data_IF_778838799061
#
_entry.id   IF_778838799061
#
_cell.length_a   1.000
_cell.length_b   1.000
_cell.length_c   1.000
_cell.angle_alpha   90.00
_cell.angle_beta   90.00
_cell.angle_gamma   90.00
#
_symmetry.space_group_name_H-M   'P 1'
#
loop_
_entity.id
_entity.type
_entity.pdbx_description
1 polymer ?
#
# COMPACT_ATOMS: atom_id res chain seq x y z
N UNK A 1 -24.43 23.33 33.32
CA UNK A 1 -23.28 22.76 33.16
C UNK A 1 -23.40 22.52 31.52
N UNK A 2 -22.20 22.67 31.09
CA UNK A 2 -22.05 22.37 30.12
C UNK A 2 -21.21 20.69 29.41
N UNK A 3 -22.38 20.22 28.39
CA UNK A 3 -22.35 18.56 28.12
C UNK A 3 -20.96 18.42 27.24
N UNK A 4 -21.26 19.72 26.25
CA UNK A 4 -20.00 19.55 24.95
C UNK A 4 -19.29 20.81 24.65
N UNK A 5 -17.94 20.77 24.91
CA UNK A 5 -17.33 22.10 24.73
C UNK A 5 -16.72 22.29 23.74
N UNK A 6 -15.37 23.04 23.30
CA UNK A 6 -14.42 23.27 22.30
C UNK A 6 -13.51 21.90 22.20
N UNK A 7 -13.57 21.02 23.27
CA UNK A 7 -12.73 19.30 23.30
C UNK A 7 -13.40 18.85 22.70
N UNK A 8 -15.01 18.91 22.40
CA UNK A 8 -15.83 17.54 22.18
C UNK A 8 -16.96 17.03 24.00
N UNK A 9 -16.76 16.14 23.63
CA UNK A 9 -17.94 15.61 24.88
C UNK A 9 -17.12 15.43 26.19
N UNK A 10 -17.45 16.22 26.73
CA UNK A 10 -17.17 16.21 28.38
C UNK A 10 -18.04 15.18 29.78
N UNK A 11 -19.12 14.99 29.28
CA UNK A 11 -20.22 13.97 29.97
C UNK A 11 -20.19 14.98 31.28
N UNK A 12 -21.09 14.27 32.35
CA UNK A 12 -20.73 14.69 33.87
C UNK A 12 -20.98 13.82 34.37
N UNK A 13 -20.06 13.88 35.78
CA UNK A 13 -20.28 13.03 37.00
C UNK A 13 -21.35 12.82 38.04
N UNK A 14 -21.91 11.81 38.36
CA UNK A 14 -23.23 11.86 39.60
C UNK A 14 -23.07 12.59 40.44
N UNK A 15 -22.08 12.62 40.88
CA UNK A 15 -22.02 13.90 42.37
C UNK A 15 -22.06 15.36 42.04
N UNK A 16 -21.70 16.02 40.22
CA UNK A 16 -22.11 16.92 39.91
C UNK A 16 -23.88 17.09 39.49
N UNK A 17 -24.65 16.37 38.95
CA UNK A 17 -25.96 16.58 38.82
C UNK A 17 -26.18 16.10 40.01
N UNK A 18 -26.18 15.74 40.85
CA UNK A 18 -26.95 15.73 42.26
C UNK A 18 -26.65 17.06 42.72
N UNK A 19 -25.49 17.70 42.29
CA UNK A 19 -25.53 19.32 42.89
C UNK A 19 -26.03 19.98 42.29
N UNK A 20 -26.14 19.77 41.00
CA UNK A 20 -26.87 20.30 39.93
C UNK A 20 -28.28 20.49 40.49
N UNK A 21 -28.57 19.38 40.59
CA UNK A 21 -30.54 19.37 40.80
C UNK A 21 -30.76 19.56 42.09
N UNK A 22 -29.85 20.05 43.69
CA UNK A 22 -30.31 20.38 44.65
C UNK A 22 -30.12 21.62 44.62
N UNK A 23 -29.32 22.10 43.95
CA UNK A 23 -29.37 23.67 43.70
C UNK A 23 -31.03 24.77 43.47
N UNK A 24 -31.21 23.82 41.94
CA UNK A 24 -32.57 23.47 41.51
C UNK A 24 -33.47 23.53 42.34
N UNK A 25 -33.70 22.84 43.09
CA UNK A 25 -34.55 22.54 44.04
C UNK A 25 -34.48 23.62 45.15
N UNK A 26 -33.48 23.73 46.08
CA UNK A 26 -33.38 25.00 46.54
C UNK A 26 -34.09 26.17 45.85
N UNK A 27 -33.34 26.59 44.67
CA UNK A 27 -34.20 27.97 44.04
C UNK A 27 -35.36 27.92 44.40
N UNK A 28 -36.52 26.60 43.74
CA UNK A 28 -37.73 26.48 43.38
C UNK A 28 -38.46 25.78 45.12
N UNK A 29 -38.16 25.80 45.67
CA UNK A 29 -38.51 25.55 47.06
C UNK A 29 -38.30 26.18 48.70
N UNK A 30 -37.32 26.55 48.50
CA UNK A 30 -36.77 27.41 49.85
C UNK A 30 -35.44 26.13 50.11
N UNK A 31 -34.60 25.90 51.28
CA UNK A 31 -34.10 25.28 52.01
C UNK A 31 -34.83 24.16 52.03
N UNK A 32 -34.17 22.80 51.54
CA UNK A 32 -34.38 21.30 51.52
C UNK A 32 -33.39 20.74 52.14
N UNK A 33 -33.45 19.65 52.88
CA UNK A 33 -32.43 18.38 53.42
C UNK A 33 -31.80 17.69 52.02
N UNK A 34 -30.69 17.59 51.77
CA UNK A 34 -29.86 17.14 51.19
C UNK A 34 -29.17 15.86 51.24
N UNK A 35 -29.69 15.63 52.60
CA UNK A 35 -29.18 14.56 53.20
C UNK A 35 -29.40 13.01 52.87
N UNK A 36 -28.68 11.70 52.29
CA UNK A 36 -29.05 10.53 51.79
C UNK A 36 -30.17 9.77 52.68
N UNK A 37 -30.71 10.37 53.44
CA UNK A 37 -31.65 9.65 54.10
C UNK A 37 -32.66 10.93 54.31
N UNK A 38 -32.71 11.42 53.94
CA UNK A 38 -33.92 12.25 53.89
C UNK A 38 -35.00 11.74 52.10
N UNK A 39 -36.40 11.86 52.60
CA UNK A 39 -36.90 11.76 51.17
C UNK A 39 -36.27 12.71 50.10
N UNK A 40 -36.51 13.86 49.92
CA UNK A 40 -35.17 14.65 49.13
C UNK A 40 -34.32 14.30 48.30
N UNK A 41 -33.59 13.94 49.82
CA UNK A 41 -32.21 13.44 48.80
C UNK A 41 -32.01 12.15 48.79
N UNK A 42 -32.95 11.17 48.34
CA UNK A 42 -33.17 9.70 48.24
C UNK A 42 -33.61 10.50 46.65
N UNK A 43 -34.46 10.88 46.98
CA UNK A 43 -35.63 11.38 45.21
C UNK A 43 -34.28 12.43 44.25
N UNK A 44 -33.80 13.50 45.03
CA UNK A 44 -32.43 13.38 43.88
C UNK A 44 -31.43 12.37 43.55
N UNK A 45 -31.56 11.53 44.05
CA UNK A 45 -30.32 10.25 43.93
C UNK A 45 -30.94 9.62 42.75
N UNK A 46 -32.09 8.75 43.14
CA UNK A 46 -32.64 8.56 41.25
C UNK A 46 -33.13 9.06 40.58
N UNK A 47 -33.31 10.46 40.61
CA UNK A 47 -33.43 11.04 39.55
C UNK A 47 -31.90 11.88 39.08
N UNK A 48 -31.01 11.82 39.62
CA UNK A 48 -30.00 12.01 38.96
C UNK A 48 -29.00 10.34 38.19
N UNK A 49 -29.38 9.74 39.15
CA UNK A 49 -29.13 8.15 38.95
C UNK A 49 -29.78 7.83 36.79
N UNK A 50 -31.33 8.67 36.88
CA UNK A 50 -32.16 8.35 35.60
C UNK A 50 -31.22 10.00 34.14
N UNK A 51 -31.05 10.67 35.11
CA UNK A 51 -30.69 11.73 33.83
C UNK A 51 -29.09 11.30 33.63
N UNK A 52 -27.98 10.37 34.46
CA UNK A 52 -26.73 10.41 34.27
C UNK A 52 -27.23 8.95 33.04
N UNK A 53 -27.83 8.42 33.35
CA UNK A 53 -27.87 7.53 32.05
C UNK A 53 -28.66 8.06 30.79
N UNK A 54 -29.40 8.75 30.77
CA UNK A 54 -29.90 9.46 29.78
C UNK A 54 -28.37 10.24 29.01
N UNK A 55 -27.59 11.15 29.87
CA UNK A 55 -26.69 11.96 29.20
C UNK A 55 -25.52 11.18 28.87
N UNK A 56 -25.40 9.76 30.04
CA UNK A 56 -24.37 8.78 29.32
C UNK A 56 -24.78 8.01 27.49
N UNK A 57 -26.18 7.67 27.60
CA UNK A 57 -26.82 7.53 26.51
C UNK A 57 -26.62 8.43 24.86
N UNK A 58 -26.80 9.44 25.53
CA UNK A 58 -26.31 10.76 24.58
C UNK A 58 -25.62 10.83 23.99
N UNK A 59 -24.35 10.38 25.08
CA UNK A 59 -22.87 11.08 24.73
C UNK A 59 -22.38 9.65 23.93
N UNK A 60 -22.79 8.05 23.96
CA UNK A 60 -22.90 6.71 22.90
C UNK A 60 -23.30 7.68 21.45
N UNK A 61 -24.44 8.40 21.50
CA UNK A 61 -24.59 8.67 20.03
C UNK A 61 -24.07 9.45 19.46
N UNK A 62 -23.62 10.87 20.27
CA UNK A 62 -22.48 11.52 19.91
C UNK A 62 -21.20 11.06 19.41
N UNK A 63 -20.65 10.72 20.35
CA UNK A 63 -19.39 9.30 19.59
C UNK A 63 -19.61 8.96 18.66
N UNK A 64 -20.56 8.24 17.89
CA UNK A 64 -21.01 7.26 16.61
C UNK A 64 -20.85 8.18 15.48
N UNK A 65 -20.82 9.74 15.99
CA UNK A 65 -20.90 10.98 14.38
C UNK A 65 -19.11 11.10 13.84
N UNK A 66 -18.57 10.53 14.99
CA UNK A 66 -16.85 10.90 14.45
C UNK A 66 -16.76 9.74 14.33
N UNK A 67 -15.69 9.38 12.97
CA UNK A 67 -14.51 8.13 13.08
C UNK A 67 -13.55 7.91 14.06
N UNK A 68 -13.07 8.90 14.18
CA UNK A 68 -12.35 8.83 15.89
C UNK A 68 -12.84 8.54 17.23
N UNK A 69 -13.95 8.66 17.35
CA UNK A 69 -14.83 8.28 18.58
C UNK A 69 -15.95 7.44 18.37
N UNK A 70 -16.14 6.75 17.63
CA UNK A 70 -16.98 5.98 17.18
C UNK A 70 -16.92 4.39 17.48
N UNK A 71 -17.05 3.65 18.03
CA UNK A 71 -16.79 2.24 18.71
C UNK A 71 -18.23 0.97 18.22
N UNK A 72 -17.61 0.27 17.57
CA UNK A 72 -18.32 -1.22 17.40
C UNK A 72 -19.07 -1.09 16.18
N UNK A 73 -20.34 -1.40 16.16
CA UNK A 73 -21.53 -1.08 15.15
C UNK A 73 -21.59 0.34 14.82
N UNK A 74 -20.95 1.37 15.86
CA UNK A 74 -21.44 3.13 15.16
C UNK A 74 -20.38 2.81 13.95
N UNK A 75 -19.63 2.66 14.22
CA UNK A 75 -18.00 2.26 13.49
C UNK A 75 -18.45 1.86 12.37
N UNK A 76 -18.82 0.31 12.01
CA UNK A 76 -19.31 -0.16 11.08
C UNK A 76 -19.99 0.79 10.46
N UNK A 77 -21.26 1.08 10.76
CA UNK A 77 -22.06 2.03 9.99
C UNK A 77 -21.24 3.16 9.71
N UNK A 78 -20.15 3.77 9.82
CA UNK A 78 -19.28 4.66 9.41
C UNK A 78 -18.66 3.85 8.16
N UNK A 79 -18.02 2.43 7.87
CA UNK A 79 -17.11 2.14 7.19
C UNK A 79 -18.50 1.88 6.44
N UNK A 80 -19.79 1.64 6.36
CA UNK A 80 -20.63 1.09 5.40
C UNK A 80 -20.80 2.37 4.10
N UNK A 81 -20.36 3.79 4.72
CA UNK A 81 -21.10 5.00 3.80
C UNK A 81 -19.49 4.87 3.12
N UNK A 82 -18.65 4.22 3.05
CA UNK A 82 -17.80 4.32 2.46
C UNK A 82 -17.44 2.62 1.74
N UNK A 83 -18.23 1.80 2.03
CA UNK A 83 -18.05 0.29 1.20
C UNK A 83 -17.07 -0.26 1.84
N UNK A 84 -16.70 -0.13 3.29
CA UNK A 84 -15.56 -0.64 3.83
C UNK A 84 -16.09 -1.53 4.96
N UNK A 85 -16.87 -2.44 4.70
CA UNK A 85 -17.34 -3.69 5.88
C UNK A 85 -15.75 -3.50 6.76
N UNK A 86 -15.78 -4.55 7.66
CA UNK A 86 -14.60 -5.21 8.47
C UNK A 86 -14.14 -5.93 7.90
N UNK A 87 -12.77 -6.98 7.80
CA UNK A 87 -13.36 -7.59 7.91
C UNK A 87 -13.22 -9.00 9.09
N UNK A 88 -14.06 -9.96 8.32
CA UNK A 88 -14.84 -11.08 8.88
C UNK A 88 -14.04 -12.24 9.59
N UNK A 89 -14.21 -12.94 10.57
CA UNK A 89 -13.45 -14.19 11.20
C UNK A 89 -13.50 -15.24 9.85
N UNK A 90 -11.63 -15.03 9.23
CA UNK A 90 -10.99 -16.29 8.67
C UNK A 90 -10.80 -16.86 9.32
N UNK A 91 -10.59 -18.52 8.73
CA UNK A 91 -9.68 -19.82 9.23
C UNK A 91 -8.35 -19.66 8.45
N UNK A 92 -7.51 -20.07 8.90
CA UNK A 92 -6.31 -20.47 8.38
C UNK A 92 -7.21 -21.60 7.38
N UNK A 93 -5.76 -21.62 6.48
CA UNK A 93 -6.10 -22.23 5.44
C UNK A 93 -4.84 -23.42 4.82
N UNK A 94 -4.29 -24.35 4.41
CA UNK A 94 -3.58 -24.79 4.11
C UNK A 94 -3.58 -25.61 2.53
N UNK A 95 -2.93 -25.67 1.91
CA UNK A 95 -2.74 -26.29 0.57
C UNK A 95 -2.07 -27.72 0.64
N UNK A 96 -3.01 -28.48 0.59
CA UNK A 96 -2.29 -30.36 0.70
C UNK A 96 -2.62 -31.03 -0.46
N UNK A 97 -1.78 -31.39 -0.44
CA UNK A 97 -1.38 -32.73 -1.83
C UNK A 97 -1.70 -34.41 -1.29
N UNK A 98 -3.17 -34.59 -1.39
CA UNK A 98 -3.34 -36.20 -0.52
C UNK A 98 -2.77 -37.23 -1.45
N UNK A 99 -1.62 -38.17 -1.37
CA UNK A 99 -1.14 -39.24 -2.18
C UNK A 99 -2.62 -40.36 -1.99
N UNK A 100 -3.31 -40.58 -2.92
CA UNK A 100 -4.49 -41.33 -3.03
C UNK A 100 -3.77 -42.94 -4.20
N UNK A 101 -3.96 -43.82 -3.40
CA UNK A 101 -4.03 -45.30 -4.24
C UNK A 101 -5.31 -45.20 -5.47
N UNK A 102 -4.78 -45.73 -6.77
CA UNK A 102 -6.26 -45.98 -7.58
C UNK A 102 -7.41 -46.58 -6.64
N UNK A 103 -8.23 -45.15 -7.27
CA UNK A 103 -9.77 -45.91 -6.45
C UNK A 103 -10.49 -45.45 -4.99
N UNK A 104 -9.46 -44.69 -4.34
CA UNK A 104 -9.28 -44.73 -2.71
C UNK A 104 -10.22 -43.58 -2.91
N UNK A 105 -10.99 -42.94 -1.87
CA UNK A 105 -11.51 -42.22 -1.50
C UNK A 105 -11.70 -41.45 -0.15
N UNK A 106 -11.41 -40.21 0.19
CA UNK A 106 -11.07 -39.87 1.29
C UNK A 106 -12.55 -39.15 1.93
N UNK A 107 -12.85 -39.23 3.23
CA UNK A 107 -14.18 -38.51 3.66
C UNK A 107 -13.67 -37.04 3.60
N UNK A 108 -14.70 -36.35 3.76
CA UNK A 108 -14.47 -34.64 4.21
C UNK A 108 -14.74 -34.88 6.04
N UNK A 109 -13.93 -34.20 6.50
CA UNK A 109 -14.22 -33.90 8.16
C UNK A 109 -12.70 -34.64 8.63
N UNK A 110 -12.15 -35.69 7.69
CA UNK A 110 -10.79 -36.08 8.41
C UNK A 110 -9.62 -35.43 8.99
N UNK A 111 -9.64 -35.57 10.66
CA UNK A 111 -8.12 -34.46 10.69
C UNK A 111 -7.00 -35.33 10.66
N UNK A 112 -6.26 -34.07 10.61
CA UNK A 112 -4.89 -34.73 10.37
C UNK A 112 -4.03 -33.11 11.12
N UNK A 113 -2.57 -33.35 11.56
CA UNK A 113 -1.43 -32.71 11.81
C UNK A 113 -0.60 -32.66 10.77
N UNK A 114 0.01 -31.17 11.46
CA UNK A 114 0.76 -30.48 10.16
C UNK A 114 1.78 -30.37 10.85
N UNK A 115 3.40 -30.76 11.14
CA UNK A 115 4.02 -30.27 10.86
C UNK A 115 4.72 -28.83 11.34
N UNK A 116 5.34 -28.05 12.34
CA UNK A 116 5.55 -26.88 12.37
C UNK A 116 4.35 -25.66 12.83
N UNK A 117 3.24 -26.51 12.55
CA UNK A 117 1.93 -25.79 12.49
C UNK A 117 1.11 -26.34 13.73
N UNK A 118 0.61 -25.61 14.96
CA UNK A 118 -0.13 -25.87 15.68
C UNK A 118 -1.72 -26.39 15.18
N UNK A 119 -2.40 -27.20 16.02
CA UNK A 119 -3.82 -27.80 15.92
C UNK A 119 -4.13 -28.92 14.84
N UNK A 120 -5.34 -29.30 14.85
CA UNK A 120 -6.20 -30.05 13.95
C UNK A 120 -6.32 -29.47 12.68
N UNK A 121 -6.07 -30.24 11.07
CA UNK A 121 -6.40 -29.31 9.83
C UNK A 121 -7.44 -30.43 9.41
N UNK A 122 -8.67 -30.26 8.52
CA UNK A 122 -9.61 -30.71 7.97
C UNK A 122 -9.81 -30.56 6.32
N UNK A 123 -9.97 -30.87 5.63
CA UNK A 123 -10.58 -30.60 3.99
C UNK A 123 -12.11 -31.02 4.41
N UNK A 124 -12.68 -29.98 4.08
CA UNK A 124 -14.40 -29.40 3.65
C UNK A 124 -15.08 -30.25 2.82
N UNK A 125 -14.22 -31.18 1.82
CA UNK A 125 -14.72 -32.17 0.64
C UNK A 125 -14.40 -33.53 0.58
N UNK A 126 -15.34 -34.44 0.17
CA UNK A 126 -14.56 -35.51 -0.32
C UNK A 126 -13.38 -35.69 -1.39
N UNK A 127 -12.60 -36.10 -1.30
CA UNK A 127 -11.52 -36.30 -1.94
C UNK A 127 -11.06 -37.74 -2.85
N UNK A 128 -11.33 -38.12 -4.08
CA UNK A 128 -10.95 -39.27 -4.98
C UNK A 128 -10.08 -38.73 -5.64
N UNK A 129 -9.65 -40.49 -5.94
CA UNK A 129 -8.32 -39.85 -7.46
C UNK A 129 -9.92 -40.03 -8.40
N UNK A 130 -9.06 -39.50 -9.60
CA UNK A 130 -9.58 -39.31 -10.58
C UNK A 130 -9.37 -39.77 -12.35
N UNK A 131 -8.17 -40.74 -12.04
CA UNK A 131 -8.10 -41.75 -13.03
C UNK A 131 -6.55 -40.31 -13.53
N UNK A 132 -6.23 -40.18 -14.84
CA UNK A 132 -5.23 -39.92 -14.76
C UNK A 132 -5.02 -38.33 -14.97
N UNK A 133 -6.18 -37.78 -14.27
CA UNK A 133 -6.11 -36.43 -13.96
C UNK A 133 -6.15 -36.05 -12.62
N UNK A 134 -4.29 -35.23 -12.13
CA UNK A 134 -4.11 -35.25 -10.79
C UNK A 134 -3.28 -34.40 -10.62
N UNK A 135 -2.85 -33.55 -9.61
CA UNK A 135 -1.63 -32.51 -9.94
C UNK A 135 -0.47 -33.32 -9.87
N UNK A 136 -0.25 -34.51 -9.37
CA UNK A 136 0.93 -35.19 -9.96
C UNK A 136 0.78 -36.40 -9.61
N UNK A 137 1.75 -37.56 -10.21
CA UNK A 137 1.93 -39.23 -9.50
C UNK A 137 3.22 -39.39 -9.35
N UNK A 138 2.96 -40.59 -8.70
CA UNK A 138 4.00 -41.67 -8.11
C UNK A 138 3.83 -42.87 -9.18
N UNK A 139 5.33 -42.73 -9.87
CA UNK A 139 4.79 -44.16 -11.36
C UNK A 139 5.59 -44.84 -10.75
N UNK A 140 5.47 -46.06 -11.35
CA UNK A 140 6.46 -47.65 -11.33
C UNK A 140 6.43 -48.24 -13.01
N UNK A 141 8.01 -47.82 -13.09
CA UNK A 141 7.40 -49.01 -14.67
C UNK A 141 7.56 -50.17 -14.25
N UNK A 142 6.46 -51.63 -14.93
CA UNK A 142 5.91 -52.56 -14.79
C UNK A 142 7.83 -53.58 -15.07
N UNK A 143 8.01 -54.63 -14.56
CA UNK A 143 9.03 -55.41 -14.89
C UNK A 143 8.68 -55.80 -16.14
N UNK A 144 7.63 -56.28 -16.86
CA UNK A 144 7.14 -57.07 -17.86
C UNK A 144 7.64 -55.86 -18.84
N UNK A 145 7.85 -54.09 -19.02
CA UNK A 145 7.99 -53.57 -19.62
C UNK A 145 9.69 -53.27 -19.86
N UNK A 146 10.44 -53.46 -18.70
CA UNK A 146 11.68 -53.13 -18.83
C UNK A 146 12.28 -54.14 -19.56
N UNK A 147 12.10 -54.16 -20.94
CA UNK A 147 12.55 -55.19 -21.96
C UNK A 147 13.89 -54.49 -23.10
N UNK A 148 14.79 -54.66 -23.67
CA UNK A 148 15.35 -53.84 -24.63
C UNK A 148 14.91 -53.52 -26.04
N UNK A 149 14.96 -52.25 -26.04
CA UNK A 149 14.18 -51.43 -27.47
C UNK A 149 12.76 -50.92 -27.31
N UNK A 150 12.72 -51.21 -26.16
CA UNK A 150 10.90 -50.42 -25.68
C UNK A 150 11.59 -48.59 -25.24
N UNK A 151 10.33 -48.07 -25.52
CA UNK A 151 10.62 -46.54 -25.32
C UNK A 151 9.34 -46.34 -24.65
N UNK A 152 9.56 -45.51 -23.46
CA UNK A 152 8.84 -44.71 -22.49
C UNK A 152 8.80 -43.76 -22.51
N UNK A 153 7.13 -43.42 -22.70
CA UNK A 153 6.62 -42.16 -23.30
C UNK A 153 5.23 -41.74 -21.86
N UNK A 154 5.68 -40.79 -21.49
CA UNK A 154 4.52 -40.15 -21.40
C UNK A 154 4.07 -38.51 -21.48
N UNK A 155 2.64 -38.64 -21.81
CA UNK A 155 2.57 -37.39 -22.44
C UNK A 155 1.98 -36.11 -21.53
N UNK A 156 2.39 -35.00 -21.25
CA UNK A 156 1.74 -34.03 -19.93
C UNK A 156 0.80 -33.08 -21.12
N UNK A 157 -0.16 -33.00 -20.48
CA UNK A 157 -0.80 -31.78 -21.62
C UNK A 157 -0.78 -31.75 -23.08
N UNK A 158 -0.59 -33.30 -23.48
CA UNK A 158 -0.44 -33.06 -24.90
C UNK A 158 0.67 -33.21 -25.53
N UNK A 159 1.48 -32.98 -24.75
CA UNK A 159 3.44 -32.86 -25.32
C UNK A 159 3.74 -34.26 -24.86
N UNK A 160 4.19 -34.86 -25.81
CA UNK A 160 4.80 -36.22 -25.60
C UNK A 160 6.72 -35.83 -24.95
N UNK A 161 6.80 -36.88 -24.07
CA UNK A 161 8.35 -36.89 -23.35
C UNK A 161 8.68 -38.62 -23.35
N UNK A 162 9.51 -38.56 -24.04
CA UNK A 162 10.18 -39.99 -24.18
C UNK A 162 11.61 -40.35 -23.66
N UNK A 163 11.95 -41.26 -23.34
CA UNK A 163 12.88 -42.03 -23.18
C UNK A 163 13.19 -43.69 -23.24
N UNK A 164 14.14 -43.87 -24.27
CA UNK A 164 15.08 -45.69 -24.08
C UNK A 164 15.36 -46.20 -23.80
N UNK A 165 15.03 -47.49 -23.47
CA UNK A 165 15.76 -48.33 -22.78
C UNK A 165 17.53 -48.83 -22.62
N UNK A 166 17.65 -48.54 -21.63
CA UNK A 166 19.40 -48.74 -21.50
C UNK A 166 19.57 -49.98 -20.28
N UNK A 167 20.95 -50.15 -21.19
CA UNK A 167 21.10 -52.18 -20.44
C UNK A 167 21.72 -51.66 -18.75
N UNK A 168 20.74 -52.54 -18.01
CA UNK A 168 20.64 -52.59 -16.47
C UNK A 168 19.96 -51.58 -16.15
N UNK A 169 18.39 -51.10 -16.88
CA UNK A 169 17.42 -50.14 -16.43
C UNK A 169 16.78 -50.57 -15.16
N UNK A 170 16.08 -50.01 -14.45
CA UNK A 170 15.42 -50.25 -12.97
C UNK A 170 14.34 -49.24 -13.64
N UNK A 171 13.49 -49.37 -13.00
CA UNK A 171 12.03 -48.82 -12.65
C UNK A 171 12.27 -46.93 -12.61
N UNK A 172 13.37 -47.08 -11.57
CA UNK A 172 13.48 -45.42 -10.95
C UNK A 172 14.73 -45.18 -12.05
N UNK A 173 15.91 -45.79 -12.28
CA UNK A 173 16.33 -45.19 -13.54
C UNK A 173 15.93 -44.54 -14.53
N UNK A 174 14.73 -44.87 -15.22
CA UNK A 174 13.91 -44.88 -16.60
C UNK A 174 13.34 -43.62 -15.90
N UNK A 175 12.75 -43.42 -14.52
CA UNK A 175 11.66 -42.38 -14.18
C UNK A 175 12.63 -41.30 -13.96
N UNK A 176 13.81 -41.70 -13.03
CA UNK A 176 14.63 -40.49 -13.07
C UNK A 176 15.58 -39.62 -14.94
N UNK A 177 15.37 -40.60 -15.13
CA UNK A 177 15.92 -39.74 -16.97
C UNK A 177 14.75 -38.83 -17.66
N UNK A 178 13.65 -39.62 -17.03
CA UNK A 178 12.26 -39.11 -17.95
C UNK A 178 11.94 -37.91 -17.49
N UNK A 179 11.52 -37.85 -15.68
CA UNK A 179 11.45 -36.47 -14.97
C UNK A 179 12.41 -35.83 -14.89
N UNK A 180 13.56 -36.00 -15.29
CA UNK A 180 14.64 -34.67 -15.77
C UNK A 180 14.51 -34.10 -17.03
N UNK A 181 14.22 -34.83 -18.01
CA UNK A 181 13.78 -34.29 -19.19
C UNK A 181 12.22 -33.61 -19.37
N UNK A 182 11.46 -34.15 -18.28
CA UNK A 182 10.19 -32.92 -18.25
C UNK A 182 10.43 -32.03 -17.68
N UNK A 183 11.15 -31.91 -16.44
CA UNK A 183 11.25 -30.87 -15.59
C UNK A 183 12.27 -29.39 -16.18
N UNK A 184 13.19 -29.92 -16.81
CA UNK A 184 14.06 -29.52 -18.00
C UNK A 184 12.91 -28.80 -19.37
N UNK A 185 12.61 -29.45 -19.65
CA UNK A 185 11.55 -28.69 -21.19
C UNK A 185 10.19 -28.01 -20.19
N UNK A 186 9.56 -27.99 -18.87
CA UNK A 186 8.11 -27.37 -18.85
C UNK A 186 8.84 -27.34 -16.99
N UNK A 187 8.97 -25.56 -17.03
CA UNK A 187 9.35 -25.38 -15.35
C UNK A 187 8.28 -25.02 -14.85
N UNK A 188 6.27 -25.56 -15.00
CA UNK A 188 5.56 -25.64 -14.25
C UNK A 188 5.58 -26.98 -13.72
N UNK A 189 6.13 -28.06 -13.87
CA UNK A 189 6.22 -29.14 -13.49
C UNK A 189 7.76 -29.70 -12.58
N UNK A 190 8.04 -30.25 -10.98
CA UNK A 190 8.72 -30.57 -10.46
C UNK A 190 8.35 -31.56 -10.03
N UNK A 191 9.46 -32.04 -9.39
CA UNK A 191 9.89 -33.42 -8.25
C UNK A 191 10.05 -33.36 -7.02
N UNK A 192 9.50 -34.30 -6.45
CA UNK A 192 9.58 -34.77 -4.96
C UNK A 192 9.56 -35.60 -4.70
N UNK A 193 10.51 -35.95 -3.65
CA UNK A 193 11.21 -37.33 -3.15
C UNK A 193 9.86 -37.59 -1.86
N UNK A 194 9.14 -38.41 -2.15
CA UNK A 194 8.16 -39.26 -1.33
C UNK A 194 8.75 -40.66 -0.66
N UNK A 195 7.82 -41.14 0.75
CA UNK A 195 8.27 -42.59 1.21
C UNK A 195 7.68 -43.68 0.00
N UNK A 196 6.96 -43.03 -0.85
CA UNK A 196 6.55 -44.02 -1.97
C UNK A 196 7.02 -44.19 -3.55
N UNK A 197 8.12 -43.14 -3.30
CA UNK A 197 8.84 -42.77 -5.03
C UNK A 197 8.90 -41.71 -5.09
N UNK A 198 9.47 -41.62 -6.26
CA UNK A 198 9.30 -39.96 -6.88
C UNK A 198 8.08 -39.60 -7.38
N UNK A 199 7.63 -38.41 -6.58
CA UNK A 199 6.59 -37.71 -7.30
C UNK A 199 6.69 -36.41 -8.61
N UNK A 200 5.98 -36.77 -9.42
CA UNK A 200 6.82 -35.89 -10.80
C UNK A 200 4.77 -35.22 -10.53
N UNK A 201 4.98 -33.22 -10.39
CA UNK A 201 3.70 -32.59 -9.92
C UNK A 201 4.00 -31.21 -10.34
N UNK A 202 3.00 -30.59 -10.33
CA UNK A 202 2.72 -29.29 -10.59
C UNK A 202 3.47 -27.99 -9.75
N UNK A 203 3.95 -27.57 -9.91
CA UNK A 203 5.13 -26.96 -9.10
C UNK A 203 4.45 -26.32 -8.22
N UNK A 204 3.47 -25.46 -8.53
CA UNK A 204 2.15 -24.77 -7.72
C UNK A 204 1.26 -25.77 -6.68
N UNK A 205 1.95 -26.74 -6.41
CA UNK A 205 1.09 -28.02 -5.45
C UNK A 205 -0.67 -27.67 -5.86
N UNK A 206 -0.85 -27.62 -6.49
CA UNK A 206 -2.16 -26.98 -6.57
C UNK A 206 -3.25 -27.32 -7.92
N UNK A 207 -2.63 -27.12 -9.14
CA UNK A 207 -3.49 -27.31 -10.81
C UNK A 207 -3.21 -28.76 -11.07
N UNK A 208 -4.63 -28.83 -11.61
CA UNK A 208 -4.61 -30.41 -12.45
C UNK A 208 -4.36 -30.55 -13.44
N UNK A 209 -3.55 -31.84 -13.72
CA UNK A 209 -2.88 -32.03 -14.97
C UNK A 209 -3.35 -33.15 -15.13
N UNK A 210 -3.52 -33.11 -17.06
CA UNK A 210 -4.08 -34.54 -17.45
C UNK A 210 -2.64 -35.28 -18.06
N UNK A 211 -2.48 -36.49 -17.04
CA UNK A 211 -1.69 -36.93 -17.71
C UNK A 211 -1.79 -38.10 -19.37
N UNK A 212 -1.37 -38.60 -19.47
CA UNK A 212 -1.54 -39.90 -20.78
C UNK A 212 -0.03 -40.68 -20.66
N UNK A 213 -0.26 -42.14 -20.60
CA UNK A 213 0.75 -42.68 -20.83
C UNK A 213 -0.04 -44.26 -20.68
N UNK A 214 0.64 -45.34 -21.39
CA UNK A 214 0.69 -46.61 -21.82
C UNK A 214 -0.03 -47.50 -20.19
N UNK A 215 -1.04 -48.07 -20.22
CA UNK A 215 -0.97 -48.48 -18.92
C UNK A 215 -0.70 -50.16 -18.76
N UNK A 216 -0.41 -50.23 -19.98
CA UNK A 216 0.60 -51.84 -19.78
C UNK A 216 2.38 -51.54 -19.52
N UNK A 217 2.51 -50.12 -19.33
CA UNK A 217 3.96 -49.77 -19.32
C UNK A 217 4.18 -49.25 -17.84
N UNK A 218 2.89 -48.44 -17.68
CA UNK A 218 3.36 -47.71 -15.95
C UNK A 218 2.13 -47.92 -15.45
N UNK A 219 2.26 -48.53 -14.06
CA UNK A 219 1.56 -48.64 -12.90
C UNK A 219 1.48 -47.04 -12.20
N UNK A 220 0.06 -46.59 -11.70
CA UNK A 220 0.34 -45.66 -10.23
C UNK A 220 0.23 -45.97 -8.97
N UNK A 221 1.45 -45.70 -8.47
CA UNK A 221 1.44 -45.88 -6.92
C UNK A 221 0.71 -45.56 -6.22
N UNK A 222 0.59 -43.83 -6.72
CA UNK A 222 0.08 -42.84 -5.89
C UNK A 222 -0.06 -41.85 -6.62
N UNK A 223 -1.42 -41.51 -6.91
CA UNK A 223 -2.05 -40.39 -7.54
C UNK A 223 -1.57 -38.87 -6.44
N UNK A 224 -1.64 -38.08 -6.65
CA UNK A 224 -1.62 -36.58 -5.67
C UNK A 224 -2.94 -35.50 -6.10
N UNK A 225 -3.71 -35.57 -5.40
CA UNK A 225 -4.98 -34.77 -5.81
C UNK A 225 -5.13 -33.56 -4.48
N UNK A 226 -5.53 -32.30 -5.28
CA UNK A 226 -5.18 -31.31 -4.04
C UNK A 226 -6.19 -30.65 -3.43
N UNK A 227 -5.86 -30.50 -2.12
CA UNK A 227 -7.24 -30.16 -1.32
C UNK A 227 -6.79 -28.70 -0.76
N UNK A 228 -7.61 -28.34 0.00
CA UNK A 228 -7.72 -27.03 1.27
C UNK A 228 -7.91 -27.93 2.57
N UNK A 229 -7.81 -27.86 2.95
CA UNK A 229 -7.57 -28.12 4.52
C UNK A 229 -7.92 -26.88 5.67
N UNK A 230 -8.72 -26.90 5.99
CA UNK A 230 -9.15 -25.66 7.08
C UNK A 230 -8.81 -26.21 8.48
N UNK A 231 -8.38 -24.91 9.06
CA UNK A 231 -7.93 -25.01 10.67
C UNK A 231 -8.56 -25.61 11.80
N UNK A 232 -9.03 -26.65 12.25
CA UNK A 232 -9.99 -26.69 13.34
C UNK A 232 -9.76 -26.46 14.57
N UNK A 233 -8.79 -26.47 14.96
CA UNK A 233 -7.99 -26.32 16.72
C UNK A 233 -8.54 -24.62 17.22
N UNK A 234 -9.62 -24.69 17.63
CA UNK A 234 -9.97 -22.84 17.93
C UNK A 234 -8.55 -22.03 19.21
N UNK A 235 -7.29 -22.55 18.34
CA UNK A 235 -6.01 -21.76 18.90
C UNK A 235 -5.29 -20.63 18.27
N UNK A 236 -4.93 -20.11 18.11
CA UNK A 236 -3.93 -19.21 17.18
C UNK A 236 -4.11 -19.28 16.05
N UNK A 237 -4.70 -18.43 15.02
CA UNK A 237 -4.26 -19.08 13.66
C UNK A 237 -2.82 -18.79 13.11
N UNK A 238 -2.47 -20.64 13.01
CA UNK A 238 -1.53 -20.43 12.58
C UNK A 238 -0.76 -20.45 11.37
N UNK A 239 0.28 -20.44 10.80
CA UNK A 239 0.54 -20.73 9.13
C UNK A 239 1.08 -21.35 8.78
N UNK A 240 0.93 -21.99 7.31
CA UNK A 240 1.78 -23.51 7.15
C UNK A 240 2.59 -22.85 6.03
N UNK A 241 3.57 -23.36 5.95
CA UNK A 241 4.76 -23.11 5.09
C UNK A 241 4.77 -24.06 4.00
N UNK A 242 5.38 -23.94 2.98
CA UNK A 242 5.74 -25.14 1.85
C UNK A 242 6.98 -25.66 2.72
N UNK A 243 6.78 -27.40 2.28
CA UNK A 243 7.73 -28.19 2.63
C UNK A 243 7.53 -29.07 4.30
N UNK A 244 6.54 -28.09 5.18
CA UNK A 244 5.90 -28.87 6.27
C UNK A 244 5.16 -30.10 5.85
N UNK A 245 5.27 -30.97 6.63
CA UNK A 245 5.16 -32.63 6.62
C UNK A 245 3.45 -32.77 7.88
N UNK A 246 2.73 -33.03 6.75
CA UNK A 246 1.05 -33.64 7.24
C UNK A 246 1.48 -35.27 7.99
N UNK A 247 1.47 -36.06 6.91
CA UNK A 247 1.75 -37.31 6.89
C UNK A 247 2.73 -37.88 5.95
N UNK A 248 2.80 -39.42 6.00
CA UNK A 248 3.55 -39.60 4.54
C UNK A 248 2.70 -39.89 2.97
N UNK A 249 1.00 -39.37 3.38
CA UNK A 249 0.28 -39.34 2.76
C UNK A 249 -0.67 -38.32 2.40
N UNK A 250 -0.05 -37.28 3.03
CA UNK A 250 0.00 -35.82 2.82
C UNK A 250 0.59 -34.34 3.01
N UNK A 251 1.04 -34.45 1.59
CA UNK A 251 1.95 -33.65 1.66
C UNK A 251 2.20 -31.95 1.90
N UNK A 252 2.35 -30.91 2.16
CA UNK A 252 2.47 -29.54 1.95
C UNK A 252 2.99 -29.11 0.76
N UNK A 253 2.83 -28.81 -0.36
CA UNK A 253 3.53 -28.49 -1.59
C UNK A 253 3.38 -26.42 -2.10
N UNK A 254 2.77 -26.73 -1.16
CA UNK A 254 2.48 -24.79 -1.65
C UNK A 254 2.16 -23.78 0.18
N UNK A 255 2.39 -23.15 -0.01
CA UNK A 255 2.43 -21.85 1.51
C UNK A 255 0.89 -21.79 1.60
N UNK A 256 0.18 -21.86 3.01
CA UNK A 256 -1.07 -21.72 3.35
C UNK A 256 -1.28 -20.22 3.68
N UNK A 257 -2.77 -19.92 3.80
CA UNK A 257 -2.79 -18.57 4.04
C UNK A 257 -3.65 -18.65 5.83
N UNK A 258 -2.99 -17.77 6.84
CA UNK A 258 -3.28 -17.34 7.55
C UNK A 258 -4.85 -16.49 7.87
N UNK A 259 -5.37 -17.48 8.68
CA UNK A 259 -6.55 -16.81 8.83
C UNK A 259 -6.45 -15.68 10.16
N UNK A 260 -7.21 -14.77 10.11
CA UNK A 260 -7.29 -13.67 10.96
C UNK A 260 -8.75 -13.67 12.05
N UNK A 261 -8.34 -13.28 13.22
CA UNK A 261 -9.21 -12.55 14.20
C UNK A 261 -10.15 -11.78 13.66
N UNK A 262 -11.70 -11.18 14.06
CA UNK A 262 -12.41 -10.15 13.29
C UNK A 262 -11.61 -8.91 13.85
N UNK A 263 -11.58 -7.93 12.65
CA UNK A 263 -10.89 -6.93 12.86
C UNK A 263 -10.94 -5.41 13.87
N UNK A 264 -10.42 -5.69 14.94
CA UNK A 264 -10.54 -4.77 15.78
C UNK A 264 -10.68 -3.44 15.35
N UNK A 265 -11.36 -2.78 16.10
CA UNK A 265 -11.73 -1.05 15.95
C UNK A 265 -10.80 0.21 15.67
N UNK A 266 -9.44 -0.54 15.91
CA UNK A 266 -8.14 0.64 16.37
C UNK A 266 -7.61 0.13 14.66
N UNK A 267 -7.85 -0.94 14.32
CA UNK A 267 -6.90 -1.21 12.80
C UNK A 267 -8.28 -0.80 11.75
N UNK A 268 -9.73 -1.08 12.40
CA UNK A 268 -10.69 -0.54 10.95
C UNK A 268 -10.43 0.68 11.08
N UNK A 269 -10.45 1.56 12.06
CA UNK A 269 -10.46 3.29 12.27
C UNK A 269 -9.55 3.83 11.46
N UNK A 270 -8.45 3.19 11.55
CA UNK A 270 -7.25 3.63 10.16
C UNK A 270 -7.77 3.44 8.55
N UNK A 271 -8.35 2.44 8.09
CA UNK A 271 -8.44 2.23 6.83
C UNK A 271 -9.69 2.99 6.71
N UNK A 272 -10.58 2.84 7.59
CA UNK A 272 -11.67 4.15 7.46
C UNK A 272 -11.31 5.63 7.14
N UNK A 273 -10.10 6.15 7.92
CA UNK A 273 -10.14 7.62 8.14
C UNK A 273 -9.09 7.46 6.86
N UNK A 274 -8.20 6.50 6.25
CA UNK A 274 -7.40 6.67 4.97
C UNK A 274 -8.57 6.55 3.43
N UNK A 275 -9.74 6.28 3.52
CA UNK A 275 -10.66 5.87 2.51
C UNK A 275 -11.04 7.70 2.88
N UNK A 276 -11.48 7.76 4.01
CA UNK A 276 -11.80 9.49 4.30
C UNK A 276 -11.23 9.84 3.54
N UNK A 277 -9.79 10.61 3.72
CA UNK A 277 -8.83 11.07 3.45
C UNK A 277 -8.50 11.09 1.46
N UNK A 278 -8.43 9.70 1.07
CA UNK A 278 -9.28 9.63 -0.42
C UNK A 278 -10.45 10.51 -1.22
N UNK A 279 -11.35 10.05 -0.39
CA UNK A 279 -12.85 10.68 -0.78
C UNK A 279 -12.54 12.18 -0.94
N UNK A 280 -12.15 12.84 0.25
CA UNK A 280 -11.72 14.31 0.06
C UNK A 280 -10.90 14.83 -1.01
N UNK A 281 -9.89 13.99 -1.87
CA UNK A 281 -8.81 14.34 -2.72
C UNK A 281 -9.47 14.25 -3.75
N UNK A 282 -10.53 13.35 -4.41
CA UNK A 282 -10.20 12.58 -5.35
C UNK A 282 -11.68 13.22 -6.27
N UNK A 283 -12.53 13.97 -5.90
CA UNK A 283 -13.55 14.33 -6.30
C UNK A 283 -14.25 16.18 -6.64
N UNK A 284 -13.19 16.55 -7.63
CA UNK A 284 -13.63 18.01 -8.08
C UNK A 284 -13.07 18.05 -9.22
N UNK A 285 -13.76 18.21 -10.78
CA UNK A 285 -13.08 19.06 -11.88
C UNK A 285 -12.90 20.23 -11.59
N UNK A 286 -11.76 20.35 -10.32
CA UNK A 286 -12.12 22.32 -9.99
C UNK A 286 -10.27 22.50 -10.04
N UNK A 287 -9.62 23.58 -10.28
CA UNK A 287 -8.67 23.95 -10.19
C UNK A 287 -7.43 23.04 -8.95
N UNK A 288 -8.18 23.76 -7.42
CA UNK A 288 -7.67 22.77 -6.37
C UNK A 288 -8.12 21.65 -5.95
N UNK A 289 -9.02 20.98 -7.27
CA UNK A 289 -9.10 19.54 -6.63
C UNK A 289 -8.15 18.44 -7.62
N UNK A 290 -8.01 18.81 -8.60
CA UNK A 290 -6.45 18.76 -9.72
C UNK A 290 -5.41 18.83 -8.86
N UNK A 291 -5.05 20.29 -8.23
CA UNK A 291 -3.69 20.26 -7.77
C UNK A 291 -3.38 19.22 -6.51
N UNK A 292 -4.73 19.26 -5.69
CA UNK A 292 -4.79 17.65 -4.35
C UNK A 292 -4.50 16.49 -5.11
N UNK A 293 -5.05 16.12 -6.28
CA UNK A 293 -5.22 15.05 -6.76
C UNK A 293 -3.52 14.12 -6.90
N UNK A 294 -2.94 15.62 -7.91
CA UNK A 294 -1.50 15.35 -8.13
C UNK A 294 -0.70 15.32 -7.01
N UNK A 295 -0.50 16.15 -5.98
CA UNK A 295 -0.10 16.44 -4.67
C UNK A 295 -0.25 15.06 -4.21
N UNK A 296 -1.20 14.36 -4.01
CA UNK A 296 -1.28 13.05 -3.33
C UNK A 296 -0.51 11.50 -4.08
N UNK A 297 -0.12 11.78 -4.94
CA UNK A 297 0.77 10.83 -6.25
C UNK A 297 1.94 11.02 -4.93
N UNK A 298 2.70 9.82 -4.54
CA UNK A 298 3.53 9.49 -3.94
C UNK A 298 4.54 9.92 -4.56
N UNK A 299 5.65 10.81 -4.03
CA UNK A 299 7.20 11.94 -4.53
C UNK A 299 6.87 13.06 -5.34
N UNK A 300 5.48 13.31 -5.36
CA UNK A 300 5.50 14.77 -5.77
C UNK A 300 5.67 15.73 -5.03
N UNK A 301 6.45 16.86 -5.40
CA UNK A 301 6.99 17.84 -4.34
C UNK A 301 6.08 19.26 -4.39
N UNK A 302 5.44 19.18 -5.55
CA UNK A 302 5.21 20.57 -5.82
C UNK A 302 4.15 20.68 -6.94
N UNK A 303 3.02 20.86 -7.43
CA UNK A 303 1.98 21.00 -7.78
C UNK A 303 1.47 22.28 -8.45
N UNK A 304 1.24 22.98 -9.57
CA UNK A 304 0.47 23.78 -10.35
C UNK A 304 -0.52 23.89 -11.40
N UNK A 305 -1.80 24.47 -11.53
CA UNK A 305 -2.46 24.13 -12.09
C UNK A 305 -3.37 25.09 -12.72
N UNK A 306 -3.16 25.93 -14.01
CA UNK A 306 -3.44 26.75 -15.27
C UNK A 306 -4.60 25.95 -16.07
N UNK A 307 -6.14 27.10 -16.04
CA UNK A 307 -6.91 26.66 -16.93
C UNK A 307 -7.04 27.57 -18.04
N UNK A 308 -7.15 27.56 -18.98
CA UNK A 308 -7.79 28.64 -19.84
C UNK A 308 -9.55 27.47 -20.44
N UNK A 309 -10.42 28.75 -19.55
CA UNK A 309 -12.24 28.20 -19.99
C UNK A 309 -12.22 28.88 -21.38
N UNK A 310 -11.80 29.60 -21.96
CA UNK A 310 -11.98 30.58 -23.03
C UNK A 310 -11.86 29.61 -24.34
N UNK A 311 -12.02 29.64 -25.12
CA UNK A 311 -12.38 28.80 -26.60
C UNK A 311 -10.79 29.50 -27.16
N UNK A 312 -10.87 30.46 -26.92
CA UNK A 312 -9.02 30.64 -27.98
C UNK A 312 -8.16 30.85 -27.21
N UNK A 313 -7.00 30.35 -27.52
CA UNK A 313 -5.33 30.49 -27.10
C UNK A 313 -5.22 31.37 -25.96
N UNK A 314 -5.07 31.44 -24.92
CA UNK A 314 -4.52 32.48 -23.64
C UNK A 314 -3.09 33.14 -24.09
N UNK A 315 -3.01 34.63 -23.09
CA UNK A 315 -1.94 35.20 -23.36
C UNK A 315 -0.85 33.91 -23.20
N UNK A 316 -0.83 33.40 -22.34
CA UNK A 316 0.52 32.42 -21.75
C UNK A 316 0.00 31.09 -22.81
N UNK A 317 -0.56 31.27 -23.65
CA UNK A 317 -0.25 30.31 -24.87
C UNK A 317 -0.96 28.57 -24.65
N UNK A 318 -1.61 28.79 -23.72
CA UNK A 318 -2.76 27.73 -23.51
C UNK A 318 -3.79 27.40 -24.33
N UNK A 319 -3.90 26.41 -25.32
CA UNK A 319 -5.49 26.19 -26.30
C UNK A 319 -6.45 26.59 -25.26
N UNK A 320 -7.58 26.75 -25.81
CA UNK A 320 -8.87 26.66 -25.60
C UNK A 320 -9.44 25.70 -25.03
N UNK A 321 -10.09 25.87 -23.75
CA UNK A 321 -10.48 24.36 -23.05
C UNK A 321 -9.57 23.68 -22.34
N UNK A 322 -8.36 24.17 -22.29
CA UNK A 322 -7.52 23.34 -21.68
C UNK A 322 -6.68 23.14 -20.49
N UNK A 323 -6.16 22.56 -20.16
CA UNK A 323 -5.45 22.36 -18.51
C UNK A 323 -4.12 22.28 -18.53
N UNK A 324 -3.34 22.84 -18.14
CA UNK A 324 -1.88 23.15 -17.84
C UNK A 324 -1.44 22.82 -16.11
N UNK A 325 -0.84 21.24 -16.40
CA UNK A 325 -0.46 20.96 -14.57
C UNK A 325 0.57 21.06 -15.11
N UNK A 326 1.69 21.63 -13.83
CA UNK A 326 3.46 21.73 -13.46
C UNK A 326 3.31 20.62 -12.48
N UNK A 327 4.22 20.08 -12.77
CA UNK A 327 4.70 18.61 -11.57
C UNK A 327 5.99 18.66 -11.23
N UNK A 328 6.49 18.64 -10.08
CA UNK A 328 8.19 18.87 -10.16
C UNK A 328 7.99 16.97 -8.88
N UNK A 329 8.69 15.96 -9.43
CA UNK A 329 9.23 14.79 -8.64
C UNK A 329 7.73 14.22 -9.46
N UNK A 330 7.62 12.67 -8.58
CA UNK A 330 6.73 11.60 -8.89
C UNK A 330 6.99 10.98 -10.22
N UNK A 331 6.30 9.79 -9.97
CA UNK A 331 6.07 8.56 -11.98
C UNK A 331 5.42 9.38 -12.78
N UNK A 332 5.58 9.41 -13.77
CA UNK A 332 4.82 10.04 -15.35
C UNK A 332 3.81 9.66 -15.25
N UNK A 333 3.64 8.10 -15.00
CA UNK A 333 2.34 7.12 -15.49
C UNK A 333 1.29 7.79 -14.23
N UNK A 334 2.11 7.92 -12.99
CA UNK A 334 0.46 7.91 -11.97
C UNK A 334 0.41 9.47 -11.73
N UNK A 335 1.14 10.40 -12.52
CA UNK A 335 0.88 11.62 -12.50
C UNK A 335 -0.38 11.81 -13.50
N UNK A 336 -0.26 11.16 -14.73
CA UNK A 336 -0.97 10.97 -15.81
C UNK A 336 -2.55 10.51 -15.35
N UNK A 337 -2.77 9.36 -14.69
CA UNK A 337 -3.38 8.95 -14.09
C UNK A 337 -4.19 10.16 -12.96
N UNK A 338 -3.40 10.69 -12.18
CA UNK A 338 -4.28 11.28 -10.89
C UNK A 338 -4.93 12.91 -12.02
N UNK A 339 -3.82 12.93 -12.98
CA UNK A 339 -4.84 14.26 -13.55
C UNK A 339 -5.81 14.05 -14.23
N UNK A 340 -6.08 12.28 -14.82
CA UNK A 340 -7.10 12.40 -16.00
C UNK A 340 -8.11 12.11 -15.06
N UNK A 341 -8.05 11.24 -14.02
CA UNK A 341 -8.89 10.85 -13.15
C UNK A 341 -9.58 12.30 -12.41
N UNK A 342 -8.63 13.22 -12.12
CA UNK A 342 -9.33 14.91 -11.33
C UNK A 342 -9.97 15.55 -12.67
N UNK A 343 -9.76 15.43 -13.46
CA UNK A 343 -10.13 16.69 -14.82
C UNK A 343 -11.74 16.57 -15.66
N UNK A 344 -12.05 17.00 -16.20
CA UNK A 344 -13.18 16.73 -16.70
C UNK A 344 -13.25 16.02 -17.88
N UNK A 345 -14.30 15.20 -18.17
CA UNK A 345 -14.28 14.31 -19.68
C UNK A 345 -13.83 14.91 -21.14
N UNK A 346 -14.18 16.40 -21.29
CA UNK A 346 -14.17 17.20 -22.24
C UNK A 346 -12.71 18.15 -22.42
N UNK A 347 -12.22 17.61 -21.38
CA UNK A 347 -10.82 18.82 -21.22
C UNK A 347 -9.85 18.44 -21.96
N UNK A 348 -9.00 19.72 -22.83
CA UNK A 348 -7.78 19.50 -23.41
C UNK A 348 -6.58 19.35 -22.48
N UNK A 349 -5.17 18.39 -22.60
CA UNK A 349 -4.39 18.10 -21.29
C UNK A 349 -3.07 19.24 -22.57
N UNK A 350 -2.46 19.91 -21.95
CA UNK A 350 -1.34 20.94 -22.61
C UNK A 350 -0.02 21.04 -21.65
N UNK A 351 1.07 20.41 -22.48
CA UNK A 351 2.47 20.16 -21.84
C UNK A 351 3.11 19.73 -22.58
N UNK A 352 4.49 19.59 -22.26
CA UNK A 352 6.37 19.35 -23.30
C UNK A 352 6.06 17.78 -22.40
N UNK A 353 5.67 17.23 -21.52
CA UNK A 353 5.83 15.84 -21.14
C UNK A 353 4.72 15.04 -21.46
N UNK A 354 4.21 13.65 -21.62
CA UNK A 354 3.25 12.87 -21.89
C UNK A 354 3.40 11.40 -21.37
N UNK A 355 2.36 11.14 -20.36
CA UNK A 355 2.04 10.01 -19.39
C UNK A 355 1.04 9.56 -19.82
N UNK A 356 0.50 7.81 -19.41
CA UNK A 356 -0.34 7.43 -20.23
C UNK A 356 -1.13 6.95 -19.13
N UNK A 357 -2.44 7.46 -19.15
CA UNK A 357 -3.65 6.81 -18.08
C UNK A 357 -4.55 6.22 -18.67
N UNK A 358 -5.51 5.33 -18.24
CA UNK A 358 -6.13 3.57 -18.35
C UNK A 358 -7.66 4.21 -17.45
N UNK A 359 -8.73 4.49 -18.67
CA UNK A 359 -10.25 4.00 -18.58
C UNK A 359 -10.30 3.14 -18.61
N UNK A 360 -10.22 1.61 -17.77
CA UNK A 360 -10.80 0.80 -17.82
C UNK A 360 -9.85 -0.53 -19.21
N UNK A 361 -10.89 0.09 -20.63
CA UNK A 361 -10.66 -0.48 -21.61
C UNK A 361 -10.08 0.71 -23.22
N UNK A 362 -9.67 1.73 -22.63
CA UNK A 362 -9.06 2.70 -23.52
C UNK A 362 -8.24 3.48 -22.47
N UNK A 363 -6.77 3.51 -23.10
CA UNK A 363 -5.68 4.13 -23.05
C UNK A 363 -5.39 5.29 -24.01
N UNK A 364 -5.54 6.96 -22.72
CA UNK A 364 -5.75 7.92 -23.51
C UNK A 364 -3.88 8.89 -22.87
N UNK A 365 -3.39 9.32 -23.85
CA UNK A 365 -2.17 10.35 -23.42
C UNK A 365 -2.74 11.45 -22.89
N UNK A 366 -2.29 11.67 -21.17
CA UNK A 366 -2.15 13.19 -20.51
C UNK A 366 -0.86 14.05 -20.96
N UNK A 367 -0.88 14.87 -20.91
CA UNK A 367 -0.05 15.85 -21.29
C UNK A 367 0.19 16.87 -20.02
N UNK A 368 1.23 16.83 -19.85
CA UNK A 368 1.65 17.98 -18.58
C UNK A 368 3.23 18.53 -18.57
N UNK A 369 3.31 19.41 -17.84
CA UNK A 369 4.60 20.32 -18.36
C UNK A 369 5.61 19.68 -16.52
N UNK A 370 6.54 19.31 -16.70
CA UNK A 370 7.74 19.01 -15.73
C UNK A 370 8.14 20.39 -15.39
N UNK A 371 8.80 20.70 -14.33
CA UNK A 371 9.45 21.93 -13.44
C UNK A 371 10.91 21.84 -14.42
N UNK A 372 11.01 22.80 -15.29
CA UNK A 372 12.88 22.78 -15.57
C UNK A 372 13.17 23.73 -14.69
N UNK A 373 14.98 23.36 -14.33
CA UNK A 373 16.05 23.76 -13.37
C UNK A 373 16.57 24.20 -14.33
N UNK A 374 16.89 26.01 -14.24
CA UNK A 374 17.71 26.37 -15.06
C UNK A 374 18.78 27.18 -13.48
N UNK A 375 20.14 26.62 -14.18
CA UNK A 375 20.99 27.01 -13.80
C UNK A 375 21.80 28.33 -13.64
N UNK A 376 21.64 28.72 -12.31
CA UNK A 376 22.43 30.21 -12.06
C UNK A 376 23.39 30.01 -11.53
N UNK A 377 24.53 30.85 -12.39
CA UNK A 377 25.79 30.97 -11.63
C UNK A 377 25.97 32.31 -10.83
N UNK A 378 26.59 32.46 -9.56
CA UNK A 378 26.38 33.53 -8.94
C UNK A 378 28.15 33.47 -8.65
N UNK A 379 28.33 35.00 -8.53
CA UNK A 379 30.06 35.47 -8.35
C UNK A 379 29.93 36.38 -7.19
N UNK A 380 30.50 36.12 -6.30
CA UNK A 380 30.54 36.90 -5.16
C UNK A 380 32.57 37.59 -4.97
N UNK A 381 32.35 38.63 -5.07
CA UNK A 381 33.84 39.58 -5.28
C UNK A 381 33.66 40.81 -4.31
N UNK A 382 34.56 41.52 -3.92
CA UNK A 382 35.36 42.40 -3.26
C UNK A 382 34.90 42.73 -2.09
N UNK A 383 34.97 41.94 -1.23
CA UNK A 383 34.48 41.84 0.55
C UNK A 383 34.85 43.12 1.35
N UNK A 384 34.44 44.35 1.60
CA UNK A 384 35.08 45.17 2.34
C UNK A 384 34.47 44.92 3.63
N UNK A 385 35.30 44.78 4.55
CA UNK A 385 35.41 44.84 6.26
C UNK A 385 35.50 45.56 7.13
N UNK A 386 34.78 45.82 8.36
CA UNK A 386 34.98 46.75 8.86
C UNK A 386 36.37 46.68 10.12
N UNK A 387 37.53 47.74 9.82
CA UNK A 387 38.10 46.98 10.24
C UNK A 387 38.76 47.29 11.84
N UNK A 388 37.56 47.67 12.50
CA UNK A 388 37.43 47.81 13.99
C UNK A 388 37.06 46.76 14.71
N UNK A 389 36.12 46.24 13.87
CA UNK A 389 35.77 44.59 14.89
C UNK A 389 36.24 43.51 13.97
N UNK A 390 37.10 42.97 14.74
CA UNK A 390 37.41 41.63 13.87
C UNK A 390 37.12 41.32 12.56
N UNK A 391 38.07 41.14 11.46
CA UNK A 391 38.14 40.87 9.83
C UNK A 391 37.32 39.79 9.60
N UNK A 392 37.45 39.48 8.14
CA UNK A 392 37.35 38.19 7.66
C UNK A 392 37.23 37.13 8.51
N UNK A 393 36.16 36.18 9.05
CA UNK A 393 35.54 35.11 9.34
C UNK A 393 36.33 34.00 8.84
N UNK A 394 37.09 33.30 9.01
CA UNK A 394 37.74 32.34 8.49
C UNK A 394 36.67 30.99 7.74
N UNK A 395 35.51 30.82 8.65
CA UNK A 395 33.73 30.03 7.70
C UNK A 395 33.28 30.68 6.63
N UNK A 396 34.17 32.09 6.11
CA UNK A 396 33.17 33.22 5.69
C UNK A 396 32.62 32.69 4.16
N UNK A 397 33.48 31.46 3.53
CA UNK A 397 33.71 30.98 2.32
C UNK A 397 32.55 30.34 2.25
N UNK A 398 32.44 29.57 3.38
CA UNK A 398 31.49 28.21 3.80
C UNK A 398 29.64 28.64 4.09
N UNK A 399 29.90 29.49 5.34
CA UNK A 399 28.67 30.31 5.02
C UNK A 399 28.19 31.03 3.96
N UNK A 400 28.87 32.09 3.38
CA UNK A 400 28.05 32.52 2.24
C UNK A 400 27.16 31.88 1.02
N UNK A 401 28.64 30.06 0.87
CA UNK A 401 27.93 29.52 -0.12
C UNK A 401 26.53 28.64 0.47
N UNK A 402 26.19 28.50 1.99
CA UNK A 402 25.11 28.31 2.70
C UNK A 402 24.27 29.00 2.55
N UNK A 403 24.16 29.84 2.06
CA UNK A 403 23.28 31.68 2.62
C UNK A 403 22.75 31.80 1.00
N UNK A 404 23.65 31.24 0.13
CA UNK A 404 23.31 31.11 -1.27
C UNK A 404 22.18 30.16 -1.88
N UNK A 405 22.82 29.17 -1.06
CA UNK A 405 22.13 27.79 -1.45
C UNK A 405 20.82 28.22 -1.06
N UNK A 406 20.49 28.12 0.30
CA UNK A 406 19.34 28.72 1.30
C UNK A 406 18.10 29.68 0.68
N UNK A 407 18.54 30.43 -0.32
CA UNK A 407 17.98 31.61 -0.96
C UNK A 407 17.83 30.64 -1.96
N UNK A 408 17.98 29.94 -2.75
CA UNK A 408 17.71 29.53 -4.29
C UNK A 408 16.74 28.07 -3.43
N UNK A 409 16.86 27.64 -2.70
CA UNK A 409 16.11 26.50 -2.04
C UNK A 409 14.76 27.44 -1.52
N UNK A 410 14.59 28.87 -1.64
CA UNK A 410 13.27 29.17 -1.12
C UNK A 410 12.04 29.68 -2.35
N UNK A 411 12.96 29.99 -3.43
CA UNK A 411 12.74 30.80 -4.61
C UNK A 411 11.21 29.89 -4.91
N UNK A 412 10.02 30.53 -5.30
CA UNK A 412 8.66 29.96 -6.29
C UNK A 412 9.33 29.71 -7.25
N UNK A 413 8.45 29.03 -7.97
CA UNK A 413 8.58 29.07 -9.83
C UNK A 413 8.14 29.95 -10.36
N UNK A 414 8.91 30.74 -11.17
CA UNK A 414 8.49 31.99 -12.12
C UNK A 414 9.25 33.17 -11.61
N UNK A 415 10.03 33.12 -10.70
CA UNK A 415 10.20 34.26 -9.76
C UNK A 415 11.65 34.84 -10.26
N UNK A 416 11.92 36.07 -10.99
CA UNK A 416 12.94 36.76 -11.49
C UNK A 416 14.10 36.71 -10.03
N UNK A 417 15.75 36.31 -10.24
CA UNK A 417 16.32 36.23 -9.78
C UNK A 417 17.21 37.94 -9.55
N UNK A 418 17.45 38.64 -8.49
CA UNK A 418 18.07 40.22 -8.54
C UNK A 418 19.36 39.72 -7.42
N UNK A 419 20.34 39.89 -7.98
CA UNK A 419 21.68 40.28 -7.23
C UNK A 419 21.63 41.05 -5.89
N UNK A 420 20.51 41.93 -6.02
CA UNK A 420 20.45 43.05 -5.03
C UNK A 420 20.09 42.62 -3.44
N UNK A 421 18.84 41.17 -4.07
CA UNK A 421 18.39 40.15 -2.56
C UNK A 421 19.19 39.37 -2.04
N UNK A 422 20.20 38.76 -2.46
CA UNK A 422 21.77 38.19 -2.40
C UNK A 422 22.53 38.97 -1.37
N UNK A 423 22.62 40.22 -2.17
CA UNK A 423 23.44 40.79 -1.55
C UNK A 423 23.34 41.35 0.32
N UNK A 424 21.70 41.79 0.00
CA UNK A 424 21.14 42.23 1.59
C UNK A 424 21.01 41.42 2.18
N UNK A 425 21.13 39.71 1.91
CA UNK A 425 21.41 38.53 3.13
C UNK A 425 22.29 38.11 3.16
N UNK A 426 23.53 38.95 2.55
CA UNK A 426 24.81 38.27 3.05
C UNK A 426 25.11 39.70 3.95
N UNK A 427 24.93 41.21 3.40
CA UNK A 427 25.11 42.27 5.16
C UNK A 427 24.03 42.13 6.06
N UNK A 428 23.26 40.84 6.29
CA UNK A 428 22.26 41.11 7.61
C UNK A 428 22.72 39.82 7.99
N UNK A 429 23.42 39.08 7.28
CA UNK A 429 24.09 37.91 8.03
C UNK A 429 25.17 37.96 8.48
N UNK A 430 26.10 38.69 8.26
CA UNK A 430 27.24 38.89 8.78
C UNK A 430 27.62 40.37 9.19
N UNK A 431 27.63 41.20 10.58
CA UNK A 431 27.39 42.32 11.09
C UNK A 431 28.92 43.14 10.62
N UNK A 432 29.43 42.50 10.20
CA UNK A 432 30.97 43.15 10.28
C UNK A 432 31.38 43.40 8.70
N UNK A 433 30.45 42.97 7.62
CA UNK A 433 30.90 43.21 6.15
C UNK A 433 29.67 44.28 6.03
N UNK A 434 30.86 45.11 5.16
CA UNK A 434 30.40 46.77 5.00
C UNK A 434 30.00 47.07 3.37
N UNK A 435 30.62 45.99 2.49
CA UNK A 435 30.08 46.11 1.51
C UNK A 435 30.64 44.87 0.85
N UNK A 436 30.06 44.30 -0.47
CA UNK A 436 30.12 43.08 -1.39
C UNK A 436 29.71 42.78 -2.67
N UNK A 437 30.41 42.80 -3.80
CA UNK A 437 29.93 42.92 -5.31
C UNK A 437 29.19 41.33 -5.14
N UNK A 438 28.09 40.99 -6.05
CA UNK A 438 26.79 40.15 -5.91
C UNK A 438 27.15 39.83 -7.86
N UNK A 439 27.13 39.32 -8.64
CA UNK A 439 26.90 39.20 -9.90
C UNK A 439 26.46 37.46 -10.28
N UNK A 440 25.56 37.42 -11.40
CA UNK A 440 24.59 36.65 -11.41
C UNK A 440 24.09 36.41 -13.01
N UNK A 441 24.04 35.42 -13.55
CA UNK A 441 23.91 35.04 -14.62
C UNK A 441 23.74 33.63 -15.07
N UNK A 442 23.52 33.44 -16.65
CA UNK A 442 22.72 31.85 -16.92
C UNK A 442 24.46 31.21 -17.67
N UNK A 443 25.57 31.77 -17.63
CA UNK A 443 26.80 31.45 -17.66
C UNK A 443 27.94 32.09 -17.37
N UNK A 444 29.01 30.96 -17.48
CA UNK A 444 29.65 31.68 -16.91
C UNK A 444 31.22 32.36 -16.98
N UNK A 445 31.74 33.33 -16.90
CA UNK A 445 32.07 33.48 -15.83
C UNK A 445 30.41 35.05 -15.01
N UNK A 446 29.43 35.29 -14.48
CA UNK A 446 28.47 35.70 -15.01
C UNK A 446 28.71 37.37 -14.48
N UNK A 447 27.90 38.38 -15.34
CA UNK A 447 28.36 39.91 -15.87
C UNK A 447 27.03 40.63 -15.24
N UNK A 448 25.71 39.55 -15.57
CA UNK A 448 24.58 40.75 -14.98
C UNK A 448 24.25 40.49 -13.50
N UNK A 449 23.26 41.76 -13.12
CA UNK A 449 22.85 42.11 -12.38
C UNK A 449 21.22 41.54 -11.61
N UNK A 450 20.43 40.78 -12.75
CA UNK A 450 19.50 40.53 -13.01
C UNK A 450 19.15 39.26 -13.71
N UNK A 451 18.12 38.13 -13.72
CA UNK A 451 18.02 37.56 -14.05
C UNK A 451 16.41 36.90 -14.42
N UNK A 452 15.90 36.96 -15.97
CA UNK A 452 14.50 36.80 -15.92
C UNK A 452 14.48 35.08 -16.30
N UNK A 453 14.01 34.78 -15.22
CA UNK A 453 12.92 32.96 -15.27
C UNK A 453 11.71 33.09 -16.32
N UNK A 454 11.35 32.09 -16.74
CA UNK A 454 10.27 31.91 -17.59
C UNK A 454 9.51 31.22 -16.81
N UNK A 455 7.76 31.19 -17.17
CA UNK A 455 6.94 30.46 -16.30
C UNK A 455 7.03 29.42 -16.21
N UNK A 456 7.30 28.53 -14.51
CA UNK A 456 7.11 27.16 -14.30
C UNK A 456 8.91 26.97 -13.99
N UNK A 457 9.82 27.53 -14.91
CA UNK A 457 11.38 27.38 -13.97
C UNK A 457 11.64 27.74 -12.81
N UNK A 458 12.19 27.05 -12.26
CA UNK A 458 13.13 27.14 -10.97
C UNK A 458 14.56 27.45 -11.06
N UNK A 459 14.84 28.82 -11.05
CA UNK A 459 16.33 28.81 -10.69
C UNK A 459 17.63 27.52 -9.35
N UNK A 460 18.19 27.08 -10.01
CA UNK A 460 19.15 26.20 -9.04
C UNK A 460 20.11 26.19 -9.03
N UNK A 461 21.44 26.78 -7.45
CA UNK A 461 22.53 26.92 -8.01
C UNK A 461 23.00 25.60 -7.90
N UNK A 462 24.30 25.23 -7.87
CA UNK A 462 25.08 24.23 -6.77
C UNK A 462 26.47 24.68 -6.89
N UNK A 463 27.32 23.73 -5.77
CA UNK A 463 28.30 24.12 -5.04
C UNK A 463 29.72 24.17 -5.87
N UNK A 464 29.19 24.45 -7.36
CA UNK A 464 30.22 24.47 -8.41
C UNK A 464 30.00 25.67 -9.09
N UNK A 465 28.22 26.49 -9.09
CA UNK A 465 28.18 27.63 -9.99
C UNK A 465 28.04 28.55 -8.98
N UNK A 466 28.52 28.45 -7.69
CA UNK A 466 28.85 29.36 -6.67
C UNK A 466 30.65 30.09 -6.53
N UNK A 467 30.48 31.18 -7.10
CA UNK A 467 32.17 31.45 -6.90
C UNK A 467 32.63 32.46 -5.85
N UNK A 468 33.09 32.34 -4.52
CA UNK A 468 33.35 33.47 -3.90
C UNK A 468 34.92 33.79 -3.45
N UNK A 469 35.26 34.98 -4.26
CA UNK A 469 36.97 35.56 -4.18
C UNK A 469 37.24 36.45 -2.91
#
# INVERSE_FOLDING_TARGET
MELVNNSGWHGVRLPELRGDKYEKLKAALGEVNPDGDSLVGQTIAIVAEDDLNIIEAIGWVFSGFFISMAEGVQLDGLGERFNLPRYGLTRSLAYVLHLLQPGQVIKSGETFTISGSAGYWASNNEIRENGKTATGFVLRVRDDAITSGNAFTINISGKPFSTQFQEGDTSESILSRLYTQITAAETSITTYKSSYGTLLYAADGRTLIQFSFADDVFDIVRAGIPAVAYYQSDTEFPAVLFGYVATDEILVLANGVKGYLIEDDESYRVRIQAAAAAARVNISASRPGIKNAVLAVSGVSYASVEVNRGINTNAEGIPGKSIQVFVAGGDDNAIAQAIYDAAAAECGFHGDTSGTATDGEITETVYFSRQSFQLVYVDVSGDIWDSETTGRPTDYVSVTKNIITAYFAQLTPGKDVFSGQIYARLLSAFSTLTDVTVKIGITSPPADKHVSLGSGIIAVTDSTSVTVA
#
